data_IF_166574308986
#
_entry.id   IF_166574308986
#
_cell.length_a   1.000
_cell.length_b   1.000
_cell.length_c   1.000
_cell.angle_alpha   90.00
_cell.angle_beta   90.00
_cell.angle_gamma   90.00
#
_symmetry.space_group_name_H-M   'P 1'
#
loop_
_entity.id
_entity.type
_entity.pdbx_description
1 polymer ?
#
# COMPACT_ATOMS: atom_id res chain seq x y z
N UNK A 1 -14.89 -15.37 0.28
CA UNK A 1 -15.63 -14.57 -0.44
C UNK A 1 -16.55 -13.25 0.86
N UNK A 2 -17.14 -13.83 2.09
CA UNK A 2 -17.44 -12.90 2.67
C UNK A 2 -16.66 -11.85 2.85
N UNK A 3 -15.65 -12.18 3.81
CA UNK A 3 -14.57 -10.89 3.78
C UNK A 3 -14.51 -9.91 2.78
N UNK A 4 -14.27 -10.03 2.05
CA UNK A 4 -14.35 -9.02 1.08
C UNK A 4 -15.34 -8.45 0.92
N UNK A 5 -16.73 -9.26 0.75
CA UNK A 5 -18.10 -7.97 0.87
C UNK A 5 -18.06 -7.12 1.92
N UNK A 6 -17.75 -8.05 2.96
CA UNK A 6 -17.87 -6.98 4.05
C UNK A 6 -16.88 -5.94 3.88
N UNK A 7 -15.79 -6.00 3.57
CA UNK A 7 -15.17 -5.06 3.45
C UNK A 7 -15.06 -3.66 2.57
N UNK A 8 -15.88 -4.31 1.63
CA UNK A 8 -16.22 -3.36 0.63
C UNK A 8 -17.76 -2.34 0.95
N UNK A 9 -18.46 -3.38 1.88
CA UNK A 9 -19.35 -2.27 2.68
C UNK A 9 -18.77 -1.65 3.66
N UNK A 10 -17.77 -2.16 4.11
CA UNK A 10 -17.17 -0.85 5.32
C UNK A 10 -16.38 0.18 4.14
N UNK A 11 -15.96 0.17 3.44
CA UNK A 11 -15.40 1.20 2.70
C UNK A 11 -16.36 1.88 1.86
N UNK A 12 -17.83 1.86 1.70
CA UNK A 12 -18.27 2.49 0.62
C UNK A 12 -18.19 4.28 0.59
N UNK A 13 -18.46 4.25 1.78
CA UNK A 13 -18.10 5.83 2.23
C UNK A 13 -16.63 6.27 2.76
N UNK A 14 -16.01 5.70 2.40
CA UNK A 14 -13.94 6.25 2.54
C UNK A 14 -13.55 6.01 1.05
N UNK A 15 -12.61 7.20 1.26
CA UNK A 15 -11.99 7.35 -0.31
C UNK A 15 -10.45 6.90 -0.03
N UNK A 16 -9.95 6.04 -0.38
CA UNK A 16 -8.31 5.44 0.17
C UNK A 16 -7.57 6.28 -0.44
N UNK A 17 -7.69 6.54 -1.63
CA UNK A 17 -6.88 6.98 -2.77
C UNK A 17 -6.03 8.20 -2.64
N UNK A 18 -6.90 9.01 -1.80
CA UNK A 18 -6.16 10.66 -1.10
C UNK A 18 -4.63 10.59 -0.14
N UNK A 19 -5.49 9.61 0.55
CA UNK A 19 -4.31 8.94 1.85
C UNK A 19 -3.19 8.32 1.28
N UNK A 20 -3.80 7.44 0.43
CA UNK A 20 -2.61 6.56 -0.24
C UNK A 20 -1.59 7.01 -0.64
N UNK A 21 -1.88 8.07 -1.44
CA UNK A 21 -0.74 8.83 -2.61
C UNK A 21 -0.64 9.96 -2.05
N UNK A 22 -0.69 10.23 -0.83
CA UNK A 22 -0.43 12.02 -0.44
C UNK A 22 -0.03 12.14 0.83
N UNK A 23 -0.55 10.95 2.11
CA UNK A 23 -0.41 11.17 3.37
C UNK A 23 0.05 10.23 3.60
N UNK A 24 0.38 9.28 3.06
CA UNK A 24 1.47 8.03 3.14
C UNK A 24 2.64 8.00 3.05
N UNK A 25 3.54 7.44 3.73
CA UNK A 25 4.88 7.57 3.71
C UNK A 25 5.15 6.27 3.00
N UNK A 26 5.57 6.30 1.40
CA UNK A 26 5.45 4.78 0.30
C UNK A 26 6.46 3.71 1.49
N UNK A 27 7.28 4.03 2.14
CA UNK A 27 8.45 3.47 2.06
C UNK A 27 7.64 2.59 3.82
N UNK A 28 6.82 3.13 4.51
CA UNK A 28 6.08 1.96 5.09
C UNK A 28 5.71 1.00 4.66
N UNK A 29 4.65 0.73 3.07
CA UNK A 29 4.04 -0.06 3.08
C UNK A 29 5.17 -0.93 2.21
N UNK A 30 6.09 -0.59 1.61
CA UNK A 30 7.24 -1.57 0.97
C UNK A 30 8.28 -2.16 2.29
N UNK A 31 8.39 -1.83 3.30
CA UNK A 31 8.69 -2.35 3.88
C UNK A 31 7.67 -3.04 4.84
N UNK A 32 6.69 -3.45 5.15
CA UNK A 32 5.92 -4.28 5.54
C UNK A 32 5.32 -5.56 4.51
N UNK A 33 5.64 -5.21 2.75
CA UNK A 33 5.88 -6.20 2.17
C UNK A 33 7.01 -6.91 1.79
N UNK A 34 7.91 -6.32 1.88
CA UNK A 34 9.21 -7.33 1.92
C UNK A 34 8.91 -8.04 3.03
N UNK A 35 8.87 -7.70 4.45
CA UNK A 35 8.98 -8.13 5.74
C UNK A 35 7.77 -9.40 5.85
N UNK A 36 6.39 -9.14 4.87
CA UNK A 36 5.49 -10.14 4.60
C UNK A 36 5.28 -11.08 3.67
N UNK A 37 6.37 -10.94 2.71
CA UNK A 37 6.51 -11.46 1.65
C UNK A 37 5.22 -11.07 0.49
N UNK A 38 4.85 -9.71 1.05
CA UNK A 38 3.59 -9.72 -0.06
C UNK A 38 3.77 -8.94 -1.42
N UNK A 39 3.65 -9.54 -2.55
CA UNK A 39 3.93 -9.04 -3.84
C UNK A 39 3.18 -6.87 -3.97
N UNK A 40 4.21 -6.40 -4.11
CA UNK A 40 3.76 -4.86 -4.13
C UNK A 40 3.04 -4.65 -5.03
N UNK A 41 2.50 -5.56 -5.92
CA UNK A 41 1.56 -5.52 -7.04
C UNK A 41 0.09 -5.08 -6.55
N UNK A 42 -0.14 -5.77 -5.72
CA UNK A 42 -1.18 -5.90 -4.85
C UNK A 42 -1.65 -4.87 -4.02
N UNK A 43 -0.29 -3.89 -3.44
CA UNK A 43 -0.64 -2.88 -2.99
C UNK A 43 -0.75 -1.63 -3.92
N UNK A 44 0.53 -1.37 -4.77
CA UNK A 44 0.01 -0.33 -5.78
C UNK A 44 0.28 -1.27 -7.33
N UNK A 45 -0.45 -0.02 -8.19
CA UNK A 45 -0.46 -0.16 -9.31
C UNK A 45 0.36 0.54 -10.16
N UNK A 46 0.59 0.07 -11.39
CA UNK A 46 1.99 0.36 -12.60
C UNK A 46 1.83 1.80 -12.22
N UNK A 47 0.92 2.77 -12.71
CA UNK A 47 1.18 4.37 -11.77
C UNK A 47 2.03 4.66 -10.81
N UNK A 48 1.55 4.21 -9.65
CA UNK A 48 1.45 4.14 -8.31
C UNK A 48 3.38 3.77 -8.30
N UNK A 49 3.63 2.97 -8.47
CA UNK A 49 5.29 2.29 -8.25
C UNK A 49 6.04 3.10 -9.33
N UNK A 50 5.83 3.70 -10.49
CA UNK A 50 6.67 4.47 -11.24
C UNK A 50 7.07 6.05 -10.13
N UNK A 51 5.16 6.23 -9.50
CA UNK A 51 5.51 7.69 -8.93
C UNK A 51 6.48 7.28 -7.77
N UNK A 52 6.63 6.10 -6.56
CA UNK A 52 7.39 5.37 -5.09
C UNK A 52 8.46 4.74 -5.76
N UNK A 53 9.78 4.34 -7.15
CA UNK A 53 10.47 4.03 -6.97
C UNK A 53 11.18 4.20 -6.37
N UNK A 54 11.69 5.33 -5.88
CA UNK A 54 12.49 5.67 -5.14
C UNK A 54 12.34 5.52 -3.33
N UNK A 55 11.10 4.92 -2.82
CA UNK A 55 10.72 3.74 -2.08
C UNK A 55 11.19 2.43 -2.25
N UNK A 56 11.53 1.89 -3.49
CA UNK A 56 11.44 0.62 -3.31
C UNK A 56 12.97 -0.04 -2.82
N UNK A 57 13.78 0.68 -2.95
CA UNK A 57 15.12 0.17 -2.02
C UNK A 57 15.00 -0.05 -0.46
N UNK A 58 14.07 0.63 -0.07
CA UNK A 58 14.37 0.55 1.57
C UNK A 58 14.27 -0.82 2.28
N UNK A 59 15.17 -0.78 3.46
CA UNK A 59 15.03 -2.29 4.58
C UNK A 59 13.36 -2.67 4.86
N UNK A 60 13.52 -3.87 4.81
CA UNK A 60 12.18 -4.32 5.56
C UNK A 60 11.97 -3.86 6.66
N UNK A 61 13.20 -3.69 7.87
CA UNK A 61 13.21 -2.89 9.26
C UNK A 61 13.06 -1.22 9.00
N UNK A 62 12.25 -0.50 8.58
CA UNK A 62 12.07 0.53 7.96
C UNK A 62 11.06 1.03 9.16
N UNK A 63 11.14 2.16 10.23
CA UNK A 63 10.36 2.81 10.72
C UNK A 63 10.40 3.97 10.81
N UNK A 64 9.10 4.88 10.17
CA UNK A 64 9.10 5.91 9.87
C UNK A 64 9.09 6.73 11.09
#
# INVERSE_FOLDING_TARGET
>A
MEMGMRTKEDLKTVALGTSKLNYLDPRITVAWCKRNQVPIQKMFNTTQLRKFAWAMTVDPDFRF
#
